data_IF_040462254618
#
_entry.id   IF_040462254618
#
_cell.length_a   1.000
_cell.length_b   1.000
_cell.length_c   1.000
_cell.angle_alpha   90.00
_cell.angle_beta   90.00
_cell.angle_gamma   90.00
#
_symmetry.space_group_name_H-M   'P 1'
#
loop_
_entity.id
_entity.type
_entity.pdbx_description
1 polymer ?
#
# COMPACT_ATOMS: atom_id res chain seq x y z
N UNK A 1 17.79 33.48 -12.49
CA UNK A 1 18.44 32.64 -11.50
C UNK A 1 18.21 33.96 -10.65
N UNK A 2 17.85 32.73 -9.46
CA UNK A 2 18.18 33.38 -7.92
C UNK A 2 18.62 32.31 -7.23
N UNK A 3 20.34 32.35 -7.18
CA UNK A 3 21.28 32.07 -6.36
C UNK A 3 20.75 32.89 -4.59
N UNK A 4 20.76 31.94 -3.63
CA UNK A 4 20.58 32.09 -2.45
C UNK A 4 21.66 31.95 -1.74
N UNK A 5 22.65 32.91 -2.42
CA UNK A 5 24.28 32.38 -1.82
C UNK A 5 24.33 33.79 -1.02
N UNK A 6 24.15 34.14 0.21
CA UNK A 6 24.31 35.16 1.47
C UNK A 6 25.69 34.68 1.78
N UNK A 7 26.53 35.27 1.75
CA UNK A 7 28.42 35.37 1.90
C UNK A 7 28.93 34.99 3.19
N UNK A 8 28.04 33.71 4.07
CA UNK A 8 29.05 33.01 5.01
C UNK A 8 28.30 31.80 5.23
N UNK A 9 27.33 30.94 4.94
CA UNK A 9 26.95 28.83 4.99
C UNK A 9 26.56 29.15 4.04
N UNK A 10 26.89 28.03 3.86
CA UNK A 10 26.15 26.88 2.78
C UNK A 10 24.63 26.36 3.16
N UNK A 11 23.85 27.14 2.94
CA UNK A 11 22.69 27.03 4.07
C UNK A 11 21.38 26.32 3.97
N UNK A 12 21.37 25.11 2.85
CA UNK A 12 20.64 23.90 2.58
C UNK A 12 21.57 22.47 2.27
N UNK A 13 21.44 21.43 3.24
CA UNK A 13 21.50 20.24 2.36
C UNK A 13 20.64 19.48 1.83
N UNK A 14 20.44 18.52 0.76
CA UNK A 14 18.94 17.96 0.46
C UNK A 14 20.15 16.74 0.00
N UNK A 15 18.94 15.86 0.92
CA UNK A 15 18.78 14.11 0.98
C UNK A 15 17.98 14.07 -0.27
N UNK A 16 18.41 13.45 -1.56
CA UNK A 16 17.21 12.80 -2.03
C UNK A 16 17.41 11.42 -1.89
N UNK A 17 16.09 11.42 -1.23
CA UNK A 17 16.02 9.46 -1.20
C UNK A 17 14.67 8.60 -1.72
N UNK A 18 14.96 7.83 -2.66
CA UNK A 18 14.11 7.03 -3.58
C UNK A 18 14.01 5.73 -3.73
N UNK A 19 13.38 4.84 -4.60
CA UNK A 19 13.32 3.61 -5.41
C UNK A 19 13.97 3.82 -6.06
N UNK A 20 14.44 2.87 -7.19
CA UNK A 20 15.06 2.91 -8.36
C UNK A 20 15.04 4.22 -9.10
N UNK A 21 13.73 4.06 -9.50
CA UNK A 21 13.01 5.14 -10.26
C UNK A 21 13.15 6.31 -10.41
N UNK A 22 13.43 6.89 -9.09
CA UNK A 22 13.90 8.28 -8.51
C UNK A 22 15.73 8.38 -9.55
N UNK A 23 16.53 7.09 -9.93
CA UNK A 23 17.57 7.44 -10.55
C UNK A 23 16.82 7.77 -12.16
N UNK A 24 16.36 7.05 -12.15
CA UNK A 24 15.64 7.47 -13.50
C UNK A 24 14.72 8.36 -14.42
N UNK A 25 14.14 9.05 -13.09
CA UNK A 25 13.42 10.20 -13.03
C UNK A 25 14.63 11.06 -13.45
N UNK A 26 15.72 11.08 -12.54
CA UNK A 26 16.77 12.47 -12.36
C UNK A 26 17.46 12.22 -13.61
N UNK A 27 17.68 10.90 -13.91
CA UNK A 27 18.10 10.94 -15.65
C UNK A 27 17.48 11.64 -16.86
N UNK A 28 16.16 12.17 -16.73
CA UNK A 28 15.72 13.17 -17.62
C UNK A 28 16.08 14.25 -18.26
N UNK A 29 16.35 14.82 -19.23
CA UNK A 29 16.79 15.68 -19.72
C UNK A 29 16.38 16.90 -18.62
N UNK A 30 15.12 17.52 -18.73
CA UNK A 30 14.19 18.37 -17.85
C UNK A 30 15.13 17.86 -16.50
N UNK A 31 15.74 17.50 -15.90
CA UNK A 31 15.93 17.45 -14.44
C UNK A 31 17.72 17.49 -14.82
N UNK A 32 17.96 17.70 -15.77
CA UNK A 32 20.12 17.43 -16.01
C UNK A 32 20.67 19.00 -15.22
N UNK A 33 20.25 19.56 -15.03
CA UNK A 33 20.34 20.99 -13.65
C UNK A 33 20.95 20.22 -12.59
N UNK A 34 19.69 19.83 -12.28
CA UNK A 34 19.66 19.23 -10.58
C UNK A 34 20.57 18.18 -10.52
N UNK A 35 20.21 17.37 -11.51
CA UNK A 35 21.52 15.60 -11.41
C UNK A 35 22.87 16.05 -11.47
N UNK A 36 23.17 17.53 -12.28
CA UNK A 36 24.80 17.40 -12.05
C UNK A 36 24.86 18.72 -10.68
N UNK A 37 24.15 18.54 -10.11
CA UNK A 37 24.12 19.19 -8.42
C UNK A 37 24.09 18.21 -7.21
N UNK A 38 23.78 17.19 -7.82
CA UNK A 38 23.71 15.79 -7.35
C UNK A 38 25.42 15.90 -6.57
N UNK A 39 25.96 15.93 -5.92
CA UNK A 39 27.69 15.83 -5.20
C UNK A 39 28.01 14.40 -5.02
N UNK A 40 26.85 13.53 -4.47
CA UNK A 40 27.19 12.12 -3.88
C UNK A 40 25.71 11.24 -4.18
N UNK A 41 25.97 10.11 -5.09
CA UNK A 41 24.95 8.94 -5.14
C UNK A 41 26.08 7.75 -4.66
N UNK A 42 24.59 7.65 -3.52
CA UNK A 42 24.52 6.23 -2.88
C UNK A 42 23.87 4.97 -3.35
N UNK A 43 23.96 3.56 -3.60
CA UNK A 43 22.60 2.58 -3.39
C UNK A 43 23.04 2.29 -2.52
N UNK A 44 21.91 1.62 -1.74
CA UNK A 44 21.79 0.63 -0.70
C UNK A 44 21.42 -1.18 -1.20
N UNK A 45 22.74 -1.57 -1.11
CA UNK A 45 22.43 -3.06 -2.01
C UNK A 45 21.69 -4.19 -0.61
N UNK A 46 21.05 -4.91 -0.77
CA UNK A 46 20.85 -6.25 0.24
C UNK A 46 22.52 -6.74 0.80
N UNK A 47 22.09 -6.76 2.09
CA UNK A 47 23.28 -7.04 3.11
C UNK A 47 23.93 -8.38 2.74
N UNK A 48 25.05 -8.74 2.45
CA UNK A 48 26.07 -9.70 2.13
C UNK A 48 25.80 -10.51 3.65
N UNK A 49 26.18 -12.55 3.51
CA UNK A 49 25.81 -13.29 4.91
C UNK A 49 26.13 -12.53 5.66
N UNK A 50 27.51 -12.13 6.14
CA UNK A 50 28.69 -11.62 6.84
C UNK A 50 27.45 -10.41 7.44
N UNK A 51 27.47 -9.31 6.64
CA UNK A 51 26.68 -7.99 7.26
C UNK A 51 25.42 -8.41 7.77
N UNK A 52 24.44 -9.58 7.43
CA UNK A 52 23.22 -10.07 7.81
C UNK A 52 23.57 -10.69 9.26
N UNK A 53 24.50 -11.21 9.38
CA UNK A 53 25.06 -11.87 11.01
C UNK A 53 25.31 -10.98 11.82
N UNK A 54 26.33 -9.77 11.01
CA UNK A 54 26.21 -8.37 12.21
C UNK A 54 25.38 -7.19 12.52
N UNK A 55 23.79 -7.62 11.08
CA UNK A 55 22.86 -6.80 11.73
C UNK A 55 22.17 -7.43 12.31
N UNK A 56 21.93 -8.41 12.62
CA UNK A 56 20.91 -9.60 13.53
C UNK A 56 21.74 -9.13 14.62
N UNK A 57 23.18 -9.23 14.97
CA UNK A 57 23.57 -9.21 16.22
C UNK A 57 23.67 -7.98 16.78
N UNK A 58 23.69 -6.49 16.07
CA UNK A 58 23.92 -5.24 16.47
C UNK A 58 22.17 -4.80 16.75
N UNK A 59 20.93 -5.29 16.27
CA UNK A 59 19.75 -5.43 16.08
C UNK A 59 19.23 -5.52 17.31
N UNK A 60 19.74 -6.64 18.11
CA UNK A 60 20.14 -7.49 19.18
C UNK A 60 19.94 -6.64 20.51
N UNK A 61 21.48 -6.27 20.18
CA UNK A 61 22.26 -5.08 21.19
C UNK A 61 21.32 -4.61 21.40
N UNK A 62 21.10 -3.52 20.52
CA UNK A 62 20.37 -2.46 20.07
C UNK A 62 19.24 -2.41 21.26
N UNK A 63 18.43 -4.06 21.32
CA UNK A 63 17.32 -4.31 22.20
C UNK A 63 17.79 -5.24 23.24
N UNK A 64 18.45 -4.65 23.81
CA UNK A 64 19.71 -4.71 25.49
C UNK A 64 19.62 -6.56 25.39
N UNK A 65 20.41 -7.17 24.62
CA UNK A 65 20.33 -8.61 24.46
C UNK A 65 21.64 -8.51 24.92
N UNK A 66 22.26 -9.17 26.17
CA UNK A 66 23.87 -9.32 26.88
C UNK A 66 24.35 -10.58 25.96
N UNK A 67 23.28 -11.45 25.43
CA UNK A 67 23.97 -12.62 24.87
C UNK A 67 23.80 -12.61 23.03
N UNK A 68 25.20 -12.58 22.89
CA UNK A 68 24.56 -12.98 20.95
C UNK A 68 24.38 -14.14 20.59
N UNK A 69 24.31 -15.19 21.57
CA UNK A 69 23.52 -16.37 21.39
C UNK A 69 22.48 -16.87 21.05
N UNK A 70 21.61 -16.39 21.08
CA UNK A 70 20.43 -16.16 20.80
C UNK A 70 20.18 -16.79 19.62
N UNK A 71 20.76 -16.39 18.18
CA UNK A 71 20.43 -17.01 17.43
C UNK A 71 21.74 -17.91 17.03
N UNK A 72 21.64 -19.26 16.70
CA UNK A 72 22.48 -20.19 16.03
C UNK A 72 23.39 -19.96 14.95
N UNK A 73 24.56 -19.96 14.33
CA UNK A 73 25.30 -19.58 13.38
C UNK A 73 24.46 -20.96 12.24
N UNK A 74 23.92 -21.70 12.36
CA UNK A 74 23.30 -22.43 11.43
C UNK A 74 21.44 -21.52 11.31
N UNK A 75 20.96 -20.91 12.05
CA UNK A 75 19.70 -20.47 12.29
C UNK A 75 20.21 -18.68 10.90
N UNK A 76 21.11 -17.64 11.75
CA UNK A 76 21.70 -16.97 11.14
C UNK A 76 21.67 -16.75 9.17
N UNK A 77 22.29 -18.09 9.04
CA UNK A 77 22.47 -18.95 8.03
C UNK A 77 21.69 -19.19 7.28
N UNK A 78 20.37 -19.70 7.65
CA UNK A 78 19.06 -19.39 6.89
C UNK A 78 18.24 -18.28 7.04
N UNK A 79 18.69 -17.91 8.13
CA UNK A 79 17.50 -16.30 7.80
C UNK A 79 18.15 -15.28 6.59
N UNK A 80 19.29 -15.48 6.46
CA UNK A 80 20.35 -14.97 5.44
C UNK A 80 20.09 -15.30 3.51
N UNK A 81 20.25 -16.78 3.81
CA UNK A 81 19.24 -17.37 2.55
C UNK A 81 18.00 -17.33 2.17
N UNK A 82 17.30 -17.29 2.99
CA UNK A 82 15.66 -16.83 2.77
C UNK A 82 15.35 -15.30 2.44
N UNK A 83 15.93 -14.20 2.85
CA UNK A 83 15.97 -12.88 3.69
C UNK A 83 16.56 -12.77 2.19
N UNK A 84 17.57 -13.33 1.41
CA UNK A 84 18.57 -12.32 0.51
C UNK A 84 19.04 -11.45 0.99
N UNK A 85 19.83 -11.07 2.22
CA UNK A 85 20.43 -9.89 2.85
C UNK A 85 19.36 -8.82 2.60
N UNK A 86 17.74 -8.71 2.50
CA UNK A 86 16.56 -7.72 2.56
C UNK A 86 16.50 -7.38 4.17
N UNK A 87 16.84 -6.46 4.37
CA UNK A 87 16.62 -5.71 6.10
C UNK A 87 15.35 -6.32 6.58
N UNK A 88 14.27 -5.70 5.42
CA UNK A 88 13.06 -5.54 5.98
C UNK A 88 12.60 -7.24 6.60
N UNK A 89 12.52 -8.40 5.60
CA UNK A 89 12.50 -9.68 5.48
C UNK A 89 13.29 -10.50 6.80
N UNK A 90 14.60 -9.82 6.59
CA UNK A 90 15.51 -10.00 8.19
C UNK A 90 14.67 -10.06 9.11
N UNK A 91 13.96 -8.75 9.33
CA UNK A 91 13.44 -8.42 10.67
C UNK A 91 12.30 -9.66 10.99
N UNK A 92 11.36 -9.48 9.92
CA UNK A 92 10.32 -10.22 9.91
C UNK A 92 10.07 -11.55 10.33
N UNK A 93 11.47 -12.23 9.50
CA UNK A 93 11.51 -13.59 10.32
C UNK A 93 12.29 -13.92 12.02
N UNK A 94 12.94 -12.75 12.01
CA UNK A 94 13.72 -13.08 13.15
C UNK A 94 12.25 -12.75 14.34
N UNK A 95 11.55 -11.46 14.19
CA UNK A 95 10.38 -11.54 15.20
C UNK A 95 9.42 -12.58 15.29
N UNK A 96 9.49 -13.10 14.20
CA UNK A 96 8.63 -14.39 14.26
C UNK A 96 9.30 -15.27 14.83
N UNK A 97 10.51 -15.97 14.67
CA UNK A 97 10.93 -16.95 15.29
C UNK A 97 11.44 -16.15 16.87
N UNK A 98 11.28 -15.17 17.03
CA UNK A 98 11.74 -14.90 18.40
C UNK A 98 10.40 -15.04 19.17
N UNK A 99 9.23 -14.83 18.94
CA UNK A 99 7.86 -15.14 19.16
C UNK A 99 7.48 -16.92 19.55
N UNK A 100 7.70 -17.81 18.38
CA UNK A 100 7.80 -18.69 18.38
C UNK A 100 8.70 -19.21 19.68
N UNK A 101 10.15 -18.93 19.58
CA UNK A 101 11.13 -19.62 20.70
C UNK A 101 10.50 -19.03 22.21
N UNK A 102 9.88 -18.16 22.38
CA UNK A 102 9.53 -17.68 23.52
C UNK A 102 8.06 -18.22 23.80
N UNK A 103 7.31 -18.66 23.20
CA UNK A 103 6.12 -19.22 23.33
C UNK A 103 6.72 -21.05 23.94
N UNK A 104 7.60 -21.72 23.13
CA UNK A 104 8.39 -22.95 23.26
C UNK A 104 9.16 -22.85 24.26
N UNK A 105 9.80 -21.75 25.06
CA UNK A 105 10.39 -21.39 26.18
C UNK A 105 11.50 -21.68 25.60
N UNK A 106 12.21 -21.75 24.54
CA UNK A 106 13.52 -22.29 24.24
C UNK A 106 14.59 -20.88 24.42
N UNK A 107 15.67 -20.86 24.84
CA UNK A 107 16.85 -19.87 24.86
C UNK A 107 17.40 -19.19 23.90
N UNK A 108 17.53 -20.10 22.85
CA UNK A 108 17.63 -20.09 21.57
C UNK A 108 17.84 -20.88 20.40
N UNK A 109 17.49 -19.52 19.51
CA UNK A 109 16.82 -19.91 18.15
C UNK A 109 17.83 -20.98 17.42
N UNK A 110 17.04 -21.92 17.00
CA UNK A 110 17.67 -23.02 15.54
C UNK A 110 17.53 -22.87 14.30
N UNK A 111 17.92 -23.69 13.70
CA UNK A 111 17.64 -23.42 12.03
C UNK A 111 16.29 -24.42 11.72
N UNK A 112 15.80 -25.42 12.62
CA UNK A 112 14.46 -25.78 13.12
C UNK A 112 13.02 -24.87 12.98
N UNK A 113 13.68 -23.95 14.28
CA UNK A 113 12.60 -22.72 14.48
C UNK A 113 12.44 -21.23 13.43
N UNK A 114 13.71 -21.52 12.42
CA UNK A 114 13.34 -20.42 11.57
C UNK A 114 12.95 -21.22 10.48
N UNK A 115 12.89 -22.71 10.16
CA UNK A 115 12.03 -23.17 9.34
C UNK A 115 10.53 -23.03 9.43
N UNK A 116 10.19 -23.04 10.78
CA UNK A 116 8.64 -23.26 10.76
C UNK A 116 8.28 -21.95 10.70
N UNK A 117 9.40 -20.70 10.99
CA UNK A 117 9.12 -18.89 11.31
C UNK A 117 8.67 -18.89 9.21
N UNK A 118 9.50 -19.39 8.58
CA UNK A 118 9.57 -19.26 6.97
C UNK A 118 7.95 -19.91 7.02
N UNK A 119 7.67 -21.37 6.95
CA UNK A 119 6.70 -22.04 6.32
C UNK A 119 5.34 -21.49 7.05
N UNK A 120 5.65 -20.78 8.22
CA UNK A 120 4.28 -19.96 8.78
C UNK A 120 3.81 -18.76 7.65
N UNK A 121 5.34 -17.98 7.18
CA UNK A 121 5.28 -16.07 6.59
C UNK A 121 4.93 -16.87 4.97
N UNK A 122 5.49 -17.59 4.80
CA UNK A 122 4.54 -17.95 3.12
C UNK A 122 3.27 -18.63 3.07
N UNK A 123 2.87 -19.35 4.30
CA UNK A 123 1.55 -19.25 4.07
C UNK A 123 0.67 -18.02 4.34
N UNK A 124 1.16 -17.55 5.14
CA UNK A 124 0.54 -15.77 5.30
C UNK A 124 0.20 -15.29 3.77
N UNK A 125 1.35 -15.22 3.44
CA UNK A 125 1.17 -14.21 1.88
C UNK A 125 0.66 -15.18 0.94
N UNK A 126 0.32 -16.33 0.71
CA UNK A 126 -0.94 -17.62 0.24
C UNK A 126 -2.26 -17.03 0.30
N UNK A 127 -2.60 -17.27 1.80
CA UNK A 127 -3.70 -16.53 2.11
C UNK A 127 -4.48 -15.30 2.03
N UNK A 128 -3.32 -14.00 2.16
CA UNK A 128 -3.75 -12.60 1.80
C UNK A 128 -4.17 -12.84 0.17
N UNK A 129 -2.58 -13.21 -0.46
CA UNK A 129 -2.94 -13.24 -2.15
C UNK A 129 -4.60 -13.80 -2.68
N UNK A 130 -4.83 -15.38 -2.07
CA UNK A 130 -5.95 -15.36 -1.94
C UNK A 130 -7.24 -14.86 -1.98
N UNK A 131 -7.18 -14.32 -0.90
CA UNK A 131 -8.11 -13.04 -0.27
C UNK A 131 -7.92 -11.63 -1.02
N UNK A 132 -7.40 -11.13 -1.30
CA UNK A 132 -7.03 -9.94 -2.13
C UNK A 132 -7.95 -10.06 -3.16
N UNK A 133 -7.44 -11.42 -3.86
CA UNK A 133 -8.23 -11.76 -5.38
C UNK A 133 -9.64 -11.48 -5.47
N UNK A 134 -9.97 -12.60 -4.29
CA UNK A 134 -11.49 -12.11 -3.95
C UNK A 134 -12.57 -11.13 -3.89
N UNK A 135 -11.64 -10.34 -3.37
CA UNK A 135 -12.20 -8.93 -3.04
C UNK A 135 -12.35 -7.79 -3.98
N UNK A 136 -12.50 -8.34 -5.27
CA UNK A 136 -12.75 -7.10 -6.21
C UNK A 136 -14.27 -6.38 -6.33
N UNK A 137 -14.28 -5.84 -4.98
CA UNK A 137 -15.60 -5.00 -4.77
C UNK A 137 -15.10 -3.61 -5.61
N UNK A 138 -15.02 -3.72 -7.16
CA UNK A 138 -14.82 -2.22 -7.92
C UNK A 138 -16.66 -2.20 -7.80
N UNK A 139 -17.32 -1.18 -7.53
CA UNK A 139 -18.61 -1.02 -8.33
C UNK A 139 -18.77 -0.88 -9.61
N UNK A 140 -19.31 -1.55 -10.22
CA UNK A 140 -19.26 -1.79 -11.75
C UNK A 140 -20.52 -0.24 -11.84
N UNK A 141 -19.67 0.59 -12.70
CA UNK A 141 -20.54 2.16 -12.85
C UNK A 141 -21.70 1.62 -13.74
N UNK A 142 -22.31 0.57 -14.13
CA UNK A 142 -23.93 0.35 -14.38
C UNK A 142 -24.55 0.13 -13.56
N UNK A 143 -24.33 0.21 -12.03
CA UNK A 143 -25.58 0.31 -10.82
C UNK A 143 -25.85 1.51 -10.92
N UNK A 144 -25.37 2.48 -10.74
CA UNK A 144 -25.20 3.90 -10.61
C UNK A 144 -26.68 4.28 -12.02
N UNK A 145 -26.61 3.44 -13.55
CA UNK A 145 -27.13 4.25 -14.14
C UNK A 145 -28.83 3.13 -14.16
N UNK A 146 -29.07 1.66 -13.39
CA UNK A 146 -29.88 1.46 -13.18
C UNK A 146 -30.92 2.00 -12.20
N UNK A 147 -30.23 2.74 -11.27
CA UNK A 147 -30.80 3.60 -9.97
C UNK A 147 -31.32 5.19 -10.81
N UNK A 148 -31.28 5.16 -11.39
CA UNK A 148 -31.31 6.43 -12.30
C UNK A 148 -32.45 5.95 -13.55
N UNK A 149 -32.79 4.65 -13.88
CA UNK A 149 -34.17 5.02 -14.29
C UNK A 149 -35.08 4.97 -14.01
N UNK A 150 -35.41 4.34 -12.66
CA UNK A 150 -36.63 4.25 -12.21
C UNK A 150 -36.86 5.27 -11.22
N UNK A 151 -36.26 6.73 -11.25
CA UNK A 151 -37.07 7.61 -10.51
C UNK A 151 -37.20 8.78 -11.77
N UNK A 152 -36.45 8.96 -12.81
CA UNK A 152 -36.67 9.33 -14.22
C UNK A 152 -38.54 9.08 -14.63
N UNK A 153 -38.75 7.91 -14.69
CA UNK A 153 -39.91 6.76 -15.34
C UNK A 153 -41.58 7.45 -14.13
N UNK A 154 -40.71 7.58 -12.80
CA UNK A 154 -42.04 7.90 -12.05
C UNK A 154 -42.10 9.40 -12.10
N UNK A 155 -41.01 10.29 -12.40
CA UNK A 155 -41.13 11.82 -12.58
C UNK A 155 -42.19 11.73 -13.43
N UNK A 156 -41.80 11.67 -14.83
CA UNK A 156 -42.79 11.10 -15.93
C UNK A 156 -44.08 11.30 -15.80
N UNK A 157 -44.23 9.87 -14.98
CA UNK A 157 -45.76 9.59 -14.51
C UNK A 157 -46.54 10.42 -14.28
N UNK A 158 -45.96 11.27 -13.00
CA UNK A 158 -46.40 11.96 -12.37
C UNK A 158 -46.99 13.17 -13.03
N UNK A 159 -45.92 13.95 -13.30
CA UNK A 159 -46.21 14.88 -14.99
C UNK A 159 -47.02 14.64 -15.80
N UNK A 160 -47.25 13.42 -16.60
CA UNK A 160 -48.15 13.10 -17.33
C UNK A 160 -49.82 13.11 -16.18
N UNK A 161 -49.86 12.47 -15.26
CA UNK A 161 -50.91 12.32 -14.35
C UNK A 161 -51.84 13.60 -14.14
N UNK A 162 -50.46 14.52 -13.66
CA UNK A 162 -50.89 16.21 -13.46
C UNK A 162 -51.25 16.70 -14.49
N UNK A 163 -50.95 16.46 -15.46
CA UNK A 163 -51.37 16.90 -17.29
C UNK A 163 -52.81 15.98 -17.66
N UNK A 164 -52.77 15.06 -17.44
CA UNK A 164 -54.21 14.70 -17.17
C UNK A 164 -55.33 15.17 -16.54
N UNK A 165 -54.98 15.25 -15.04
CA UNK A 165 -56.13 15.19 -14.16
C UNK A 165 -56.32 16.84 -14.81
N UNK A 166 -54.96 17.69 -14.99
CA UNK A 166 -55.68 19.87 -15.98
C UNK A 166 -56.36 19.26 -16.88
N UNK A 167 -56.19 18.52 -18.00
CA UNK A 167 -56.92 18.97 -19.05
C UNK A 167 -58.43 17.96 -18.81
N UNK A 168 -58.62 16.85 -17.97
CA UNK A 168 -59.91 16.56 -17.59
C UNK A 168 -60.61 17.51 -17.00
N UNK A 169 -59.87 18.48 -16.14
CA UNK A 169 -60.49 19.33 -15.39
C UNK A 169 -61.01 20.66 -16.64
N UNK A 170 -59.99 20.97 -17.31
CA UNK A 170 -60.28 21.78 -18.77
C UNK A 170 -62.04 21.10 -19.47
N UNK A 171 -61.72 19.91 -19.35
CA UNK A 171 -63.25 19.11 -20.55
C UNK A 171 -64.04 19.13 -19.58
N UNK A 172 -64.13 19.59 -18.04
CA UNK A 172 -65.56 20.03 -17.42
C UNK A 172 -65.86 21.04 -17.37
N UNK A 173 -64.97 22.09 -17.38
CA UNK A 173 -65.42 23.56 -17.52
C UNK A 173 -65.63 24.45 -19.31
N UNK A 174 -65.43 23.18 -19.96
CA UNK A 174 -65.53 23.25 -21.67
C UNK A 174 -66.72 23.02 -22.04
N UNK A 175 -68.01 22.72 -21.64
CA UNK A 175 -69.27 22.28 -22.29
C UNK A 175 -69.85 23.07 -22.51
N UNK A 176 -70.33 23.51 -24.39
CA UNK A 176 -70.96 24.76 -24.38
C UNK A 176 -72.43 23.91 -24.88
N UNK A 177 -73.58 24.38 -24.17
CA UNK A 177 -74.44 24.78 -24.42
C UNK A 177 -75.82 23.71 -25.50
N UNK A 178 -76.71 23.78 -25.27
CA UNK A 178 -77.49 22.38 -26.03
C UNK A 178 -79.05 22.31 -25.55
N UNK A 179 -80.04 23.39 -26.02
CA UNK A 179 -81.39 23.50 -25.95
C UNK A 179 -81.99 22.40 -26.37
N UNK A 180 -83.52 22.44 -26.10
CA UNK A 180 -84.54 22.00 -26.58
C UNK A 180 -85.16 20.46 -26.57
N UNK A 181 -86.62 20.03 -26.95
CA UNK A 181 -87.75 20.65 -27.16
C UNK A 181 -88.43 21.45 -25.87
#
# INVERSE_FOLDING_TARGET
>A
MSNFETTSQKLMQILLVGQPELRDKLNLPELRQLKQRVGLRCHIAALSPEETRQYIRHRLRIAGATDAGIFSDAAIQKISDYSQGTPRVINIVCDHCLLSGYADSKRRIDAGIVQEAVEYLEEGERREWKTRRSVSLVPSNGALWAARSGVALLVVMIIFLLAFAANALGWLAAMPGGTHP
#
